data_IF_991932558665
#
_entry.id   IF_991932558665
#
_cell.length_a   1.000
_cell.length_b   1.000
_cell.length_c   1.000
_cell.angle_alpha   90.00
_cell.angle_beta   90.00
_cell.angle_gamma   90.00
#
_symmetry.space_group_name_H-M   'P 1'
#
loop_
_entity.id
_entity.type
_entity.pdbx_description
1 polymer ?
#
# COMPACT_ATOMS: atom_id res chain seq x y z
N UNK A 1 -1.77 -18.18 -48.87
CA UNK A 1 -1.14 -17.29 -48.87
C UNK A 1 -0.05 -17.38 -47.95
N UNK A 2 1.77 -17.50 -48.33
CA UNK A 2 2.18 -17.67 -47.41
C UNK A 2 2.59 -16.32 -47.51
N UNK A 3 3.42 -16.06 -46.13
CA UNK A 3 5.10 -14.98 -45.93
C UNK A 3 5.58 -15.14 -44.62
N UNK A 4 6.32 -15.98 -44.40
CA UNK A 4 7.39 -15.83 -43.20
C UNK A 4 8.52 -14.45 -43.47
N UNK A 5 8.65 -13.64 -42.75
CA UNK A 5 9.81 -12.90 -42.93
C UNK A 5 9.45 -11.53 -41.34
N UNK A 6 10.57 -11.49 -40.42
CA UNK A 6 11.81 -11.55 -40.44
C UNK A 6 12.41 -10.71 -39.46
N UNK A 7 13.68 -11.00 -38.69
CA UNK A 7 14.41 -9.84 -38.34
C UNK A 7 14.60 -9.20 -37.14
N UNK A 8 14.89 -9.35 -35.90
CA UNK A 8 16.90 -9.16 -35.28
C UNK A 8 16.53 -7.54 -34.75
N UNK A 9 16.58 -7.14 -33.92
CA UNK A 9 17.95 -6.52 -32.98
C UNK A 9 17.61 -5.71 -31.50
N UNK A 10 18.38 -7.00 -30.87
CA UNK A 10 18.70 -6.44 -29.41
C UNK A 10 20.11 -5.30 -29.43
N UNK A 11 19.98 -4.73 -28.74
CA UNK A 11 21.49 -4.32 -28.33
C UNK A 11 21.39 -4.36 -26.65
N UNK A 12 22.25 -5.17 -25.72
CA UNK A 12 23.57 -5.29 -24.59
C UNK A 12 23.83 -3.51 -24.77
N UNK A 13 24.05 -3.06 -23.83
CA UNK A 13 24.69 -2.22 -22.89
C UNK A 13 24.65 -1.80 -21.97
N UNK A 14 24.86 -2.20 -20.36
CA UNK A 14 25.70 -1.81 -19.94
C UNK A 14 26.14 -0.35 -18.82
N UNK A 15 26.30 -0.42 -17.93
CA UNK A 15 26.81 1.01 -17.20
C UNK A 15 26.65 0.90 -15.54
N UNK A 16 28.05 0.67 -15.25
CA UNK A 16 28.84 0.53 -13.77
C UNK A 16 29.36 1.94 -13.77
N UNK A 17 28.64 2.83 -12.46
CA UNK A 17 29.41 3.52 -12.02
C UNK A 17 28.68 3.85 -10.66
N UNK A 18 29.34 3.69 -9.52
CA UNK A 18 30.84 3.87 -8.78
C UNK A 18 31.25 5.46 -8.48
N UNK A 19 31.03 5.32 -6.85
CA UNK A 19 31.85 6.72 -6.48
C UNK A 19 30.89 6.54 -4.53
N UNK A 20 32.14 6.17 -4.15
CA UNK A 20 32.55 6.32 -2.56
C UNK A 20 33.07 7.66 -2.18
N UNK A 21 33.10 8.04 -0.63
CA UNK A 21 34.40 9.05 0.04
C UNK A 21 33.55 10.21 0.07
N UNK A 22 34.40 11.00 0.85
CA UNK A 22 34.20 11.22 2.21
C UNK A 22 33.79 12.75 2.55
N UNK A 23 33.76 13.15 3.94
CA UNK A 23 34.43 13.18 5.17
C UNK A 23 33.61 13.97 6.36
N UNK A 24 34.89 13.72 7.53
CA UNK A 24 34.67 13.92 8.52
C UNK A 24 34.78 15.73 8.58
N UNK A 25 33.86 16.18 9.98
CA UNK A 25 34.63 17.58 10.71
C UNK A 25 33.66 17.39 12.35
N UNK A 26 35.14 16.82 13.69
CA UNK A 26 34.99 16.79 14.44
C UNK A 26 34.86 18.47 15.02
N UNK A 27 34.09 18.38 16.07
CA UNK A 27 34.14 19.61 17.54
C UNK A 27 33.67 19.24 18.43
N UNK A 28 34.85 19.27 19.35
CA UNK A 28 34.72 18.44 20.87
C UNK A 28 34.19 19.86 21.40
N UNK A 29 33.34 20.28 22.56
CA UNK A 29 33.87 19.49 23.93
C UNK A 29 32.83 19.85 24.76
N UNK A 30 32.67 18.95 25.94
CA UNK A 30 32.24 18.91 27.16
C UNK A 30 30.84 20.02 28.09
N UNK A 31 29.53 19.02 28.23
CA UNK A 31 29.75 19.47 29.36
C UNK A 31 28.87 18.18 30.68
N UNK A 32 30.41 18.01 31.30
CA UNK A 32 30.07 17.29 32.88
C UNK A 32 28.98 17.60 33.43
N UNK A 33 28.33 16.95 33.43
CA UNK A 33 27.29 17.45 34.60
C UNK A 33 26.97 15.55 35.31
N UNK A 34 27.60 15.23 36.41
CA UNK A 34 27.36 13.72 37.03
C UNK A 34 26.39 14.18 37.70
N UNK A 35 24.81 13.67 37.79
CA UNK A 35 24.57 13.36 38.79
C UNK A 35 24.18 11.80 38.44
N UNK A 36 24.68 11.11 39.19
CA UNK A 36 24.09 9.59 39.55
C UNK A 36 22.78 9.65 40.23
N UNK A 37 22.05 9.37 39.61
CA UNK A 37 20.45 9.20 38.95
C UNK A 37 20.29 7.30 38.78
N UNK A 38 20.66 6.16 39.88
CA UNK A 38 20.47 5.41 40.20
C UNK A 38 18.97 5.15 38.85
N UNK A 39 18.98 4.61 38.07
CA UNK A 39 17.69 4.08 37.90
C UNK A 39 17.77 2.21 36.95
N UNK A 40 16.93 1.78 37.43
CA UNK A 40 16.71 0.32 37.24
C UNK A 40 16.86 -0.31 35.76
N UNK A 41 18.43 -0.48 35.75
CA UNK A 41 18.46 -1.20 33.87
C UNK A 41 17.44 -2.34 33.92
N UNK A 42 16.49 -1.37 33.35
CA UNK A 42 15.08 -2.84 33.35
C UNK A 42 15.56 -3.46 31.68
N UNK A 43 16.21 -4.88 32.12
CA UNK A 43 16.41 -5.60 30.95
C UNK A 43 14.93 -6.45 31.00
N UNK A 44 15.19 -6.43 29.36
CA UNK A 44 13.62 -7.59 28.95
C UNK A 44 12.62 -6.83 28.66
N UNK A 45 12.48 -5.49 28.38
CA UNK A 45 11.53 -6.34 26.75
C UNK A 45 12.09 -6.38 25.45
N UNK A 46 12.21 -7.64 25.11
CA UNK A 46 12.32 -7.84 23.96
C UNK A 46 11.22 -7.88 23.05
N UNK A 47 11.15 -6.73 21.73
CA UNK A 47 9.74 -6.11 21.33
C UNK A 47 9.55 -7.49 20.85
N UNK A 48 8.57 -7.88 21.39
CA UNK A 48 7.91 -9.20 20.59
C UNK A 48 7.60 -9.20 19.83
N UNK A 49 8.30 -9.74 18.10
CA UNK A 49 7.78 -8.99 16.87
C UNK A 49 6.62 -8.98 16.37
N UNK A 50 6.10 -7.87 17.37
CA UNK A 50 4.34 -7.78 17.11
C UNK A 50 4.08 -8.43 15.11
N UNK A 51 3.32 -9.69 15.26
CA UNK A 51 3.16 -10.09 13.90
C UNK A 51 2.36 -8.46 13.11
N UNK A 52 2.73 -8.65 11.76
CA UNK A 52 2.58 -7.56 10.96
C UNK A 52 1.48 -7.31 11.25
N UNK A 53 0.30 -6.38 11.40
CA UNK A 53 -0.76 -6.24 11.84
C UNK A 53 -1.37 -5.81 10.37
N UNK A 54 -2.54 -6.92 9.62
CA UNK A 54 -3.09 -6.54 8.98
C UNK A 54 -3.91 -5.35 8.82
N UNK A 55 -3.97 -4.20 8.14
CA UNK A 55 -4.81 -3.35 7.58
C UNK A 55 -5.90 -3.68 7.23
N UNK A 56 -7.21 -3.43 7.84
CA UNK A 56 -8.66 -3.44 7.22
C UNK A 56 -9.00 -2.16 6.76
N UNK A 57 -9.96 -2.59 5.63
CA UNK A 57 -10.63 -1.36 4.84
C UNK A 57 -11.71 -1.79 4.70
N UNK A 58 -12.53 -0.70 4.91
CA UNK A 58 -13.98 -0.91 4.10
C UNK A 58 -14.48 0.08 2.78
N UNK A 59 -14.73 -0.53 1.60
CA UNK A 59 -15.50 0.30 0.90
C UNK A 59 -16.65 0.48 1.07
N UNK A 60 -16.89 1.60 0.52
CA UNK A 60 -18.44 1.75 0.14
C UNK A 60 -18.86 2.20 -1.48
N UNK A 61 -19.31 1.74 -2.18
CA UNK A 61 -20.08 2.12 -2.93
C UNK A 61 -21.50 2.20 -3.61
N UNK A 62 -21.87 3.46 -4.53
CA UNK A 62 -22.75 3.42 -4.62
C UNK A 62 -23.51 2.73 -5.62
N UNK A 63 -24.70 1.63 -5.42
CA UNK A 63 -25.56 0.27 -5.91
C UNK A 63 -26.09 1.25 -7.19
N UNK A 64 -26.23 1.42 -8.50
CA UNK A 64 -26.37 1.57 -9.92
C UNK A 64 -27.11 0.54 -10.11
N UNK A 65 -28.56 0.60 -10.73
CA UNK A 65 -28.78 -0.36 -11.96
C UNK A 65 -28.52 -0.45 -13.14
N UNK A 66 -28.18 -1.27 -13.81
CA UNK A 66 -27.50 -1.23 -15.12
C UNK A 66 -29.10 -0.71 -15.92
N UNK A 67 -28.59 0.25 -17.06
CA UNK A 67 -29.16 1.08 -18.14
C UNK A 67 -29.95 2.06 -17.37
N UNK A 68 -29.27 2.60 -15.78
CA UNK A 68 -29.99 3.80 -15.44
C UNK A 68 -28.89 4.81 -16.32
N UNK A 69 -29.61 5.85 -16.65
CA UNK A 69 -29.05 7.05 -17.13
C UNK A 69 -28.02 8.12 -16.15
N UNK A 70 -26.84 8.50 -16.76
CA UNK A 70 -25.85 8.82 -16.05
C UNK A 70 -26.47 9.55 -14.77
N UNK A 71 -27.30 10.65 -15.14
CA UNK A 71 -28.01 11.75 -13.70
C UNK A 71 -28.98 10.64 -13.12
N UNK A 72 -28.86 9.51 -13.20
CA UNK A 72 -29.84 8.89 -12.25
C UNK A 72 -29.17 8.41 -10.84
N UNK A 73 -29.61 9.11 -9.90
CA UNK A 73 -29.36 8.45 -8.37
C UNK A 73 -29.68 7.46 -7.99
N UNK A 74 -28.45 6.80 -7.66
CA UNK A 74 -28.23 5.90 -6.54
C UNK A 74 -29.30 5.87 -5.45
N UNK A 75 -30.01 5.05 -5.14
CA UNK A 75 -31.27 4.57 -3.96
C UNK A 75 -30.22 3.96 -2.78
N UNK A 76 -29.10 2.81 -3.46
CA UNK A 76 -28.54 2.21 -2.18
C UNK A 76 -27.36 2.24 -2.55
N UNK A 77 -26.53 1.50 -0.70
CA UNK A 77 -24.97 2.03 -0.98
C UNK A 77 -24.31 0.19 -0.91
N UNK A 78 -24.06 -0.20 -1.42
CA UNK A 78 -23.02 -1.49 -1.04
C UNK A 78 -21.52 -1.37 -0.36
N UNK A 79 -21.22 -2.36 0.45
CA UNK A 79 -19.81 -2.42 1.52
C UNK A 79 -19.70 -3.01 1.60
N UNK A 80 -18.34 -3.42 1.37
CA UNK A 80 -17.28 -4.82 1.79
C UNK A 80 -16.20 -4.13 2.28
N UNK A 81 -15.51 -4.94 2.51
CA UNK A 81 -14.05 -4.85 3.55
C UNK A 81 -13.01 -5.87 3.38
N UNK A 82 -12.27 -5.40 3.37
CA UNK A 82 -10.45 -5.91 2.96
C UNK A 82 -9.05 -5.96 3.11
N UNK A 83 -8.94 -6.75 3.79
CA UNK A 83 -7.83 -6.94 5.10
C UNK A 83 -6.29 -7.26 4.35
N UNK A 84 -5.23 -6.15 4.22
CA UNK A 84 -4.59 -6.82 3.81
C UNK A 84 -2.76 -5.82 4.52
N UNK A 85 -1.90 -6.93 4.45
CA UNK A 85 -0.65 -5.96 5.27
C UNK A 85 -0.30 -4.82 5.01
N UNK A 86 -0.51 -3.79 3.64
CA UNK A 86 -0.28 -2.61 3.38
C UNK A 86 -1.95 -2.34 2.68
N UNK A 87 -2.02 -0.72 2.71
CA UNK A 87 -3.26 -0.15 2.72
C UNK A 87 -4.12 -0.24 1.31
N UNK A 88 -3.00 -0.42 0.43
CA UNK A 88 -3.17 -0.78 -1.31
C UNK A 88 -3.96 -1.81 -1.51
N UNK A 89 -3.49 -3.00 -0.89
CA UNK A 89 -3.76 -4.72 -1.31
C UNK A 89 -4.90 -4.53 -0.58
N UNK A 90 -5.27 -3.78 0.72
CA UNK A 90 -6.74 -3.87 1.56
C UNK A 90 -7.48 -2.97 1.18
N UNK A 91 -6.97 -1.86 0.21
CA UNK A 91 -8.14 -1.39 -0.79
C UNK A 91 -8.41 -2.42 -1.85
N UNK A 92 -7.59 -2.62 -2.53
CA UNK A 92 -7.99 -3.60 -3.66
C UNK A 92 -9.02 -4.68 -3.28
N UNK A 93 -8.69 -5.16 -1.94
CA UNK A 93 -9.37 -6.70 -1.41
C UNK A 93 -11.02 -6.19 -1.03
N UNK A 94 -10.87 -5.17 -0.39
CA UNK A 94 -12.19 -4.00 -0.43
C UNK A 94 -13.38 -4.34 -1.74
N UNK A 95 -12.25 -3.43 -2.53
CA UNK A 95 -13.39 -3.56 -4.15
C UNK A 95 -13.18 -4.62 -4.42
N UNK A 96 -12.40 -5.81 -5.03
CA UNK A 96 -13.33 -6.87 -5.62
C UNK A 96 -14.19 -7.31 -4.49
N UNK A 97 -14.39 -7.47 -2.66
CA UNK A 97 -15.41 -7.98 -2.24
C UNK A 97 -16.40 -7.08 -2.43
N UNK A 98 -16.51 -5.93 -3.17
CA UNK A 98 -17.86 -5.54 -3.53
C UNK A 98 -17.99 -6.00 -4.71
N UNK A 99 -17.24 -6.22 -6.08
CA UNK A 99 -17.69 -6.57 -7.12
C UNK A 99 -18.02 -8.20 -6.86
N UNK A 100 -17.61 -9.11 -6.07
CA UNK A 100 -17.86 -10.40 -5.65
C UNK A 100 -19.50 -10.38 -5.03
N UNK A 101 -19.97 -9.19 -4.35
CA UNK A 101 -21.65 -9.21 -3.50
C UNK A 101 -21.66 -8.49 -4.42
N UNK A 102 -21.50 -7.94 -5.59
CA UNK A 102 -22.57 -6.95 -6.64
C UNK A 102 -24.02 -7.63 -6.82
N UNK A 103 -24.81 -7.65 -7.10
CA UNK A 103 -25.65 -8.44 -7.34
C UNK A 103 -25.82 -8.09 -8.99
N UNK A 104 -26.65 -9.14 -9.84
CA UNK A 104 -26.82 -8.86 -11.43
C UNK A 104 -27.48 -8.02 -11.61
N UNK A 105 -26.97 -7.36 -12.66
CA UNK A 105 -28.18 -6.29 -13.14
C UNK A 105 -27.48 -4.99 -12.66
N UNK A 106 -26.75 -4.58 -11.52
CA UNK A 106 -26.44 -3.85 -11.17
C UNK A 106 -24.61 -3.54 -11.32
N UNK A 107 -24.16 -2.41 -11.25
CA UNK A 107 -22.80 -1.88 -10.97
C UNK A 107 -22.40 -0.95 -10.23
N UNK A 108 -21.02 -0.86 -9.42
CA UNK A 108 -20.43 0.31 -9.03
C UNK A 108 -20.53 1.65 -9.31
N UNK A 109 -21.11 3.13 -8.58
CA UNK A 109 -20.53 4.05 -9.02
C UNK A 109 -19.86 4.50 -7.63
N UNK A 110 -19.47 6.06 -8.21
CA UNK A 110 -18.76 6.68 -6.36
C UNK A 110 -18.16 5.92 -5.46
N UNK A 111 -17.34 5.45 -5.65
CA UNK A 111 -16.51 3.85 -4.34
C UNK A 111 -15.36 5.03 -3.75
N UNK A 112 -15.67 4.69 -2.36
CA UNK A 112 -15.10 5.65 -1.50
C UNK A 112 -14.68 4.75 -0.45
N UNK A 113 -13.47 4.78 0.15
CA UNK A 113 -13.03 4.24 1.47
C UNK A 113 -13.19 4.92 2.48
N UNK A 114 -14.09 3.76 3.74
CA UNK A 114 -14.26 4.83 4.79
C UNK A 114 -12.87 4.48 6.09
#
# INVERSE_FOLDING_TARGET
MSMIAGLLAAPIIAGIAGGSVATAAPAHSMQTGATALSQPVLLGVSPAQAAPKKITVTRQCDKVKNGTPANGHSEEKIRASGSAYNRKDAEKAADQEVDRIMPDGYHKRHCRTL
#
